data_IF_067815008491
#
_entry.id   IF_067815008491
#
_cell.length_a   1.000
_cell.length_b   1.000
_cell.length_c   1.000
_cell.angle_alpha   90.00
_cell.angle_beta   90.00
_cell.angle_gamma   90.00
#
_symmetry.space_group_name_H-M   'P 1'
#
loop_
_entity.id
_entity.type
_entity.pdbx_description
1 polymer ?
#
# COMPACT_ATOMS: atom_id res chain seq x y z
N UNK A 1 -5.88 -0.21 -70.18
CA UNK A 1 -6.39 -0.88 -68.86
C UNK A 1 -5.93 -1.18 -68.06
N UNK A 2 -4.66 -1.01 -67.68
CA UNK A 2 -3.72 -1.60 -66.70
C UNK A 2 -3.21 -0.45 -65.32
N UNK A 3 -3.55 0.72 -65.33
CA UNK A 3 -4.11 1.75 -64.43
C UNK A 3 -4.74 1.79 -63.41
N UNK A 4 -6.09 0.75 -63.26
CA UNK A 4 -7.02 0.46 -62.32
C UNK A 4 -6.88 -0.88 -61.15
N UNK A 5 -6.14 -1.07 -61.40
CA UNK A 5 -5.68 -2.36 -60.72
C UNK A 5 -4.88 -2.07 -59.37
N UNK A 6 -4.16 -1.28 -59.75
CA UNK A 6 -3.34 -0.73 -58.76
C UNK A 6 -3.60 0.12 -57.35
N UNK A 7 -4.86 0.44 -57.66
CA UNK A 7 -5.21 1.10 -56.13
C UNK A 7 -6.23 0.37 -55.37
N UNK A 8 -6.31 -1.16 -56.04
CA UNK A 8 -7.22 -1.56 -54.94
C UNK A 8 -6.23 -2.74 -53.61
N UNK A 9 -5.24 -2.74 -54.09
CA UNK A 9 -4.57 -3.60 -52.95
C UNK A 9 -3.78 -2.66 -51.93
N UNK A 10 -3.71 -1.54 -51.96
CA UNK A 10 -3.30 -0.53 -51.02
C UNK A 10 -3.93 -0.36 -49.47
N UNK A 11 -5.40 -0.98 -49.49
CA UNK A 11 -6.27 -0.42 -49.32
C UNK A 11 -6.62 -1.81 -47.47
N UNK A 12 -6.13 -3.08 -47.81
CA UNK A 12 -6.53 -3.86 -47.10
C UNK A 12 -5.12 -4.03 -45.91
N UNK A 13 -4.25 -3.90 -46.15
CA UNK A 13 -3.43 -3.66 -45.08
C UNK A 13 -3.05 -2.99 -43.80
N UNK A 14 -4.19 -2.05 -43.28
CA UNK A 14 -4.42 -0.82 -42.37
C UNK A 14 -4.89 -1.38 -41.17
N UNK A 15 -5.35 -2.48 -41.02
CA UNK A 15 -6.48 -2.91 -40.20
C UNK A 15 -5.91 -4.09 -39.13
N UNK A 16 -4.65 -4.69 -39.17
CA UNK A 16 -3.89 -5.85 -37.91
C UNK A 16 -3.19 -4.82 -36.98
N UNK A 17 -3.55 -3.98 -36.90
CA UNK A 17 -2.22 -3.34 -35.92
C UNK A 17 -2.76 -2.38 -34.74
N UNK A 18 -3.92 -3.06 -34.13
CA UNK A 18 -4.48 -2.53 -32.81
C UNK A 18 -4.98 -3.84 -32.03
N UNK A 19 -3.84 -4.73 -31.49
CA UNK A 19 -4.24 -5.27 -30.10
C UNK A 19 -3.38 -6.14 -29.63
N UNK A 20 -2.34 -5.58 -29.67
CA UNK A 20 -0.97 -6.32 -28.79
C UNK A 20 -0.69 -4.99 -27.86
N UNK A 21 -1.39 -4.52 -26.64
CA UNK A 21 -1.16 -3.17 -26.03
C UNK A 21 -0.99 -4.58 -24.72
N UNK A 22 -0.40 -4.89 -24.04
CA UNK A 22 -0.41 -4.49 -22.48
C UNK A 22 -1.33 -5.84 -21.75
N UNK A 23 -1.04 -7.25 -22.02
CA UNK A 23 -0.99 -8.09 -21.10
C UNK A 23 0.34 -8.49 -20.04
N UNK A 24 1.15 -7.74 -20.49
CA UNK A 24 2.55 -7.77 -19.81
C UNK A 24 3.11 -7.20 -18.13
N UNK A 25 2.11 -6.45 -17.89
CA UNK A 25 2.48 -5.85 -16.62
C UNK A 25 1.29 -6.05 -15.66
N UNK A 26 0.16 -6.83 -15.57
CA UNK A 26 -0.08 -7.63 -14.33
C UNK A 26 1.29 -8.70 -13.91
N UNK A 27 1.90 -8.21 -13.41
CA UNK A 27 2.78 -8.93 -12.57
C UNK A 27 2.12 -9.89 -11.77
N UNK A 28 1.79 -11.02 -11.76
CA UNK A 28 1.47 -11.95 -11.10
C UNK A 28 1.96 -12.00 -9.89
N UNK A 29 1.39 -10.96 -8.38
CA UNK A 29 1.68 -10.88 -7.51
C UNK A 29 1.86 -12.57 -6.69
N UNK A 30 2.35 -12.88 -7.26
CA UNK A 30 2.36 -14.52 -5.81
C UNK A 30 1.92 -14.12 -4.23
N UNK A 31 0.92 -14.91 -4.27
CA UNK A 31 0.36 -14.50 -2.82
C UNK A 31 1.33 -15.24 -1.72
N UNK A 32 2.42 -13.97 -2.07
CA UNK A 32 3.50 -14.40 -0.70
C UNK A 32 2.76 -15.16 0.24
N UNK A 33 2.90 -16.09 0.76
CA UNK A 33 2.98 -16.67 2.14
C UNK A 33 3.06 -15.66 2.80
N UNK A 34 2.94 -15.67 4.92
CA UNK A 34 3.25 -14.82 5.73
C UNK A 34 4.56 -15.43 5.88
N UNK A 35 5.21 -16.15 5.58
CA UNK A 35 6.71 -16.49 5.97
C UNK A 35 7.51 -16.71 5.21
N UNK A 36 7.19 -15.43 4.19
CA UNK A 36 8.09 -14.86 3.46
C UNK A 36 8.41 -13.42 3.84
N UNK A 37 7.76 -12.95 4.61
CA UNK A 37 7.76 -11.33 5.03
C UNK A 37 9.12 -11.74 6.94
N UNK A 38 10.47 -11.05 6.52
CA UNK A 38 11.37 -10.36 7.81
C UNK A 38 10.56 -10.01 8.86
N UNK A 39 9.83 -9.40 8.53
CA UNK A 39 9.07 -7.97 9.17
C UNK A 39 7.50 -7.90 9.69
N UNK A 40 7.55 -7.80 10.35
CA UNK A 40 6.01 -7.86 11.13
C UNK A 40 5.52 -6.85 12.01
N UNK A 41 4.38 -6.22 11.85
CA UNK A 41 3.90 -5.28 12.95
C UNK A 41 2.60 -5.92 13.22
N UNK A 42 1.72 -5.77 14.43
CA UNK A 42 0.77 -6.25 14.25
C UNK A 42 -0.48 -4.89 15.55
N UNK A 43 -1.20 -4.14 14.96
CA UNK A 43 -2.27 -4.00 16.04
C UNK A 43 -3.73 -4.75 15.97
N UNK A 44 -4.27 -4.03 16.75
CA UNK A 44 -5.70 -5.15 17.07
C UNK A 44 -6.72 -4.94 15.66
N UNK A 45 -6.71 -3.72 14.82
CA UNK A 45 -7.03 -3.99 13.46
C UNK A 45 -6.39 -4.36 12.27
N UNK A 46 -4.97 -4.22 12.62
CA UNK A 46 -3.99 -4.32 11.25
C UNK A 46 -2.98 -4.97 11.52
N UNK A 47 -2.63 -5.98 10.63
CA UNK A 47 -1.63 -6.36 10.40
C UNK A 47 -0.34 -6.08 9.25
N UNK A 48 0.62 -5.28 9.16
CA UNK A 48 1.66 -5.19 8.15
C UNK A 48 2.53 -6.00 7.92
N UNK A 49 3.04 -6.87 7.05
CA UNK A 49 4.40 -7.91 6.87
C UNK A 49 5.03 -7.30 5.55
N UNK A 50 6.62 -7.24 6.10
CA UNK A 50 7.13 -6.77 4.77
C UNK A 50 8.51 -7.01 4.88
N UNK A 51 9.43 -6.80 3.88
CA UNK A 51 10.51 -6.51 3.43
C UNK A 51 10.94 -5.46 2.75
N UNK A 52 12.25 -5.31 3.21
CA UNK A 52 13.46 -4.31 3.05
C UNK A 52 14.14 -5.17 1.67
N UNK A 53 14.38 -4.07 0.70
CA UNK A 53 15.22 -5.01 -0.45
C UNK A 53 15.77 -3.51 -1.08
N UNK A 54 17.03 -3.56 -1.42
CA UNK A 54 18.56 -2.21 -1.72
C UNK A 54 18.29 -2.85 -3.65
N UNK A 55 16.97 -2.82 -4.34
CA UNK A 55 17.21 -2.70 -5.62
C UNK A 55 18.56 -2.25 -6.83
N UNK A 56 18.75 -1.58 -6.06
CA UNK A 56 20.53 -0.27 -6.84
C UNK A 56 21.11 0.23 -5.43
N UNK A 57 22.23 0.41 -5.68
CA UNK A 57 22.79 1.69 -4.72
C UNK A 57 22.08 2.83 -4.33
N UNK A 58 21.63 3.07 -3.64
CA UNK A 58 21.46 4.40 -2.64
C UNK A 58 19.68 4.32 -3.01
N UNK A 59 19.23 2.90 -3.14
CA UNK A 59 17.60 3.27 -3.54
C UNK A 59 17.05 2.02 -1.87
N UNK A 60 16.43 2.41 -1.43
CA UNK A 60 15.48 1.32 -0.35
C UNK A 60 14.27 1.00 -1.18
N UNK A 61 13.56 -0.17 -0.69
CA UNK A 61 12.63 -0.41 -1.47
C UNK A 61 11.38 -1.11 -0.33
N UNK A 62 10.61 -1.13 0.26
CA UNK A 62 9.92 -1.76 1.20
C UNK A 62 8.67 -2.22 0.09
N UNK A 63 8.42 -3.64 0.44
CA UNK A 63 7.88 -4.73 -0.29
C UNK A 63 6.61 -5.29 1.01
N UNK A 64 5.45 -5.34 0.58
CA UNK A 64 4.58 -6.26 1.93
C UNK A 64 3.08 -5.72 1.70
N UNK A 65 2.71 -6.69 2.54
CA UNK A 65 1.22 -7.32 2.73
C UNK A 65 0.31 -6.49 3.73
N UNK A 66 -0.90 -5.38 4.11
CA UNK A 66 -1.57 -4.77 4.79
C UNK A 66 -2.87 -6.27 4.85
N UNK A 67 -2.89 -6.63 6.25
CA UNK A 67 -4.05 -7.46 6.32
C UNK A 67 -5.04 -6.92 7.77
N UNK A 68 -6.36 -7.18 7.15
CA UNK A 68 -7.31 -6.74 8.09
C UNK A 68 -7.91 -8.22 8.47
N UNK A 69 -7.27 -8.57 9.77
CA UNK A 69 -7.34 -10.07 10.34
C UNK A 69 -8.94 -10.10 11.58
N UNK A 70 -9.14 -9.41 11.49
CA UNK A 70 -10.21 -9.20 13.29
C UNK A 70 -11.37 -7.99 12.80
N UNK A 71 -10.93 -6.70 12.13
CA UNK A 71 -11.95 -5.74 12.21
C UNK A 71 -13.24 -6.07 11.75
N UNK A 72 -14.69 -6.04 12.36
CA UNK A 72 -15.50 -5.79 12.43
C UNK A 72 -15.58 -4.41 11.18
N UNK A 73 -14.62 -4.17 10.99
CA UNK A 73 -14.98 -2.77 9.93
C UNK A 73 -13.84 -3.23 9.04
N UNK A 74 -13.73 -2.38 7.89
CA UNK A 74 -12.97 -1.87 6.39
C UNK A 74 -11.67 -0.98 6.79
N UNK A 75 -10.48 -1.28 6.88
CA UNK A 75 -9.71 -0.59 6.67
C UNK A 75 -10.19 0.51 5.50
N UNK A 76 -9.74 1.87 5.68
CA UNK A 76 -10.21 2.81 4.48
C UNK A 76 -8.83 3.94 4.60
N UNK A 77 -7.85 3.80 3.17
CA UNK A 77 -6.98 4.79 2.60
C UNK A 77 -6.07 4.52 3.94
N UNK A 78 -5.54 3.63 4.07
CA UNK A 78 -3.95 2.89 4.39
C UNK A 78 -2.69 3.42 3.55
N UNK A 79 -2.28 4.39 4.00
CA UNK A 79 -1.48 5.30 3.56
C UNK A 79 -0.05 5.13 4.40
N UNK A 80 1.31 5.35 3.75
CA UNK A 80 2.23 5.39 4.44
C UNK A 80 3.75 5.92 3.76
N UNK A 81 4.77 6.15 4.89
CA UNK A 81 5.89 7.01 4.68
C UNK A 81 6.64 6.86 5.05
N UNK A 82 8.20 6.50 4.62
CA UNK A 82 9.46 5.83 4.98
C UNK A 82 10.25 7.04 5.09
N UNK A 83 10.98 6.95 6.16
CA UNK A 83 11.51 7.78 6.55
C UNK A 83 13.18 7.33 6.93
N UNK A 84 13.90 7.65 6.69
CA UNK A 84 15.77 7.64 6.56
C UNK A 84 16.01 8.90 7.59
N UNK A 85 16.64 8.15 8.56
CA UNK A 85 17.02 8.94 9.83
C UNK A 85 18.79 8.93 9.31
N UNK A 86 19.43 10.36 10.24
CA UNK A 86 20.33 9.89 10.43
C UNK A 86 21.06 9.71 12.15
N UNK A 87 22.22 9.59 12.50
CA UNK A 87 22.67 9.49 13.32
C UNK A 87 22.84 10.66 15.05
N UNK A 88 22.19 11.50 14.06
CA UNK A 88 21.50 13.24 14.69
C UNK A 88 20.39 13.33 14.72
N UNK A 89 19.28 12.25 14.32
CA UNK A 89 18.08 12.30 14.37
C UNK A 89 17.26 13.00 13.07
N UNK A 90 18.34 13.42 12.38
CA UNK A 90 17.75 14.84 11.16
C UNK A 90 17.05 13.83 9.96
N UNK A 91 16.05 13.73 9.41
CA UNK A 91 15.49 13.41 7.89
C UNK A 91 16.72 13.56 6.88
N UNK A 92 17.61 12.67 6.52
CA UNK A 92 17.99 12.65 5.36
C UNK A 92 17.89 12.24 4.11
N UNK A 93 16.52 11.26 3.72
CA UNK A 93 15.31 10.64 2.74
C UNK A 93 14.00 10.48 3.42
N UNK A 94 13.20 10.64 2.22
CA UNK A 94 11.46 10.60 2.76
C UNK A 94 11.18 10.00 1.29
N UNK A 95 10.18 9.21 1.60
CA UNK A 95 9.07 8.68 0.78
C UNK A 95 7.79 8.00 1.17
N UNK A 96 6.49 8.07 -0.06
CA UNK A 96 5.72 7.77 0.60
C UNK A 96 4.94 6.82 -0.63
N UNK A 97 3.80 6.43 0.12
CA UNK A 97 3.09 5.61 -0.79
C UNK A 97 1.34 4.81 -0.05
N UNK A 98 0.57 3.97 -0.59
CA UNK A 98 -0.37 3.42 0.30
C UNK A 98 0.05 2.29 -0.51
N UNK A 99 -1.53 1.66 0.25
CA UNK A 99 -2.10 0.14 0.07
C UNK A 99 -2.82 0.50 -1.48
N UNK A 100 -2.13 -0.52 -2.32
CA UNK A 100 -2.86 -0.84 -3.57
C UNK A 100 -4.97 -0.49 -3.42
N UNK A 101 -5.16 -1.34 -2.25
CA UNK A 101 -6.79 -1.07 -2.42
C UNK A 101 -6.91 -0.13 -1.59
N UNK A 102 -7.64 0.74 -1.69
CA UNK A 102 -8.61 1.88 -1.35
C UNK A 102 -9.12 1.26 0.22
N UNK A 103 -9.60 -0.13 0.26
CA UNK A 103 -10.53 -0.57 1.42
C UNK A 103 -9.78 -2.20 1.46
N UNK A 104 -9.37 -2.51 2.70
CA UNK A 104 -9.09 -3.89 2.97
C UNK A 104 -10.58 -4.30 4.00
N UNK A 105 -11.16 -5.08 3.19
CA UNK A 105 -12.45 -5.67 4.03
C UNK A 105 -12.07 -6.90 5.37
N UNK A 106 -12.64 -7.17 6.11
CA UNK A 106 -12.62 -8.00 7.34
C UNK A 106 -12.11 -9.28 6.69
N UNK A 107 -10.97 -10.31 6.89
CA UNK A 107 -9.93 -11.26 5.98
C UNK A 107 -9.38 -11.18 4.98
N UNK A 108 -9.09 -9.74 4.35
CA UNK A 108 -8.86 -9.47 3.46
C UNK A 108 -7.12 -9.21 3.38
N UNK A 109 -6.41 -8.61 2.09
CA UNK A 109 -5.66 -8.35 2.10
C UNK A 109 -4.94 -7.45 1.02
N UNK A 110 -4.24 -6.37 1.61
CA UNK A 110 -3.82 -5.62 0.06
C UNK A 110 -2.22 -5.47 0.26
N UNK A 111 -1.62 -5.22 -0.93
CA UNK A 111 -0.14 -5.29 -1.50
C UNK A 111 0.30 -3.61 -1.15
N UNK A 112 1.53 -3.12 -0.65
CA UNK A 112 1.61 -2.10 -0.34
C UNK A 112 3.43 -2.15 -1.18
N UNK A 113 3.71 -1.28 -2.27
CA UNK A 113 5.21 -1.02 -1.98
C UNK A 113 5.68 0.78 -1.50
N UNK A 114 6.87 0.60 -1.45
CA UNK A 114 7.50 1.80 -0.58
C UNK A 114 8.59 2.16 -1.59
N UNK A 115 8.99 3.58 -2.54
CA UNK A 115 10.43 3.37 -2.79
C UNK A 115 11.01 5.08 -2.12
N UNK A 116 12.34 4.66 -1.68
CA UNK A 116 13.17 5.66 -1.04
C UNK A 116 14.50 6.01 -1.99
N UNK A 117 15.05 7.22 -2.20
CA UNK A 117 16.30 7.48 -2.41
C UNK A 117 16.97 7.71 -1.31
N UNK A 118 18.21 6.79 -1.05
CA UNK A 118 18.64 6.93 0.36
C UNK A 118 20.22 8.44 -0.17
N UNK A 119 20.21 8.67 0.95
CA UNK A 119 21.42 9.86 0.80
C UNK A 119 22.62 8.81 1.41
N UNK A 120 22.73 7.97 1.71
CA UNK A 120 24.11 6.96 2.43
C UNK A 120 24.33 7.26 3.84
N UNK A 121 23.68 7.93 4.25
CA UNK A 121 24.03 8.75 5.66
C UNK A 121 23.02 8.34 6.31
N UNK A 122 22.12 7.17 6.35
CA UNK A 122 20.83 6.85 7.43
C UNK A 122 21.42 5.70 8.24
N UNK A 123 21.31 6.52 9.39
CA UNK A 123 21.32 5.30 10.49
C UNK A 123 20.32 3.98 10.63
N UNK A 124 18.97 4.73 10.36
CA UNK A 124 17.91 4.07 10.28
C UNK A 124 16.72 4.38 9.67
N UNK A 125 15.50 3.35 9.70
CA UNK A 125 14.29 3.53 8.55
C UNK A 125 13.12 3.52 9.80
N UNK A 126 12.40 4.46 9.48
CA UNK A 126 10.98 4.55 10.56
C UNK A 126 10.10 4.49 9.49
N UNK A 127 9.40 4.14 9.76
CA UNK A 127 7.53 3.73 8.84
C UNK A 127 6.88 4.10 9.71
N UNK A 128 6.07 5.21 9.16
CA UNK A 128 4.82 5.62 9.32
C UNK A 128 3.82 5.05 8.55
N UNK A 129 2.59 4.84 9.44
CA UNK A 129 1.55 4.59 8.37
C UNK A 129 0.39 5.12 9.30
N UNK A 130 -1.01 5.63 8.14
CA UNK A 130 -2.22 5.99 9.02
C UNK A 130 -2.84 5.21 7.98
N UNK A 131 -4.22 4.95 9.02
CA UNK A 131 -5.39 4.50 8.00
C UNK A 131 -6.71 5.03 8.99
N UNK A 132 -7.79 4.93 8.19
CA UNK A 132 -9.35 5.02 8.98
C UNK A 132 -10.12 4.34 9.17
N UNK A 133 -10.75 4.00 9.94
CA UNK A 133 -12.22 3.44 9.90
C UNK A 133 -13.64 3.64 10.38
N UNK A 134 -14.30 3.42 9.92
CA UNK A 134 -15.95 3.77 10.27
C UNK A 134 -16.28 3.18 11.79
N UNK A 135 -15.77 4.24 12.50
CA UNK A 135 -16.48 3.33 14.01
C UNK A 135 -17.83 3.46 13.79
N UNK A 136 -18.56 2.48 13.80
CA UNK A 136 -20.30 1.93 13.75
C UNK A 136 -20.39 2.13 15.47
N UNK A 137 -20.67 3.71 15.61
CA UNK A 137 -21.84 3.54 17.13
C UNK A 137 -20.76 4.45 18.05
N UNK A 138 -21.42 6.10 18.04
CA UNK A 138 -21.57 5.89 19.19
C UNK A 138 -23.45 5.34 19.88
N UNK A 139 -23.35 4.23 19.84
CA UNK A 139 -24.43 3.63 20.72
C UNK A 139 -25.08 4.62 21.89
N UNK A 140 -24.54 5.40 22.55
CA UNK A 140 -24.54 6.38 23.61
C UNK A 140 -25.29 7.53 23.22
N UNK A 141 -25.51 8.26 21.94
CA UNK A 141 -26.20 8.95 21.60
C UNK A 141 -27.64 8.60 21.15
N UNK A 142 -28.26 7.07 20.96
CA UNK A 142 -29.20 6.77 20.70
C UNK A 142 -30.32 6.89 22.02
N UNK A 143 -29.48 7.21 22.79
CA UNK A 143 -30.29 7.26 24.63
C UNK A 143 -30.87 8.62 24.79
N UNK A 144 -30.37 9.88 24.05
CA UNK A 144 -30.35 11.05 24.56
C UNK A 144 -30.72 12.18 23.94
N UNK A 145 -31.32 11.93 22.60
CA UNK A 145 -31.89 12.92 21.48
C UNK A 145 -32.95 12.55 21.13
N UNK A 146 -33.31 13.48 20.49
CA UNK A 146 -34.82 13.45 19.04
C UNK A 146 -34.72 12.42 17.82
N UNK A 147 -35.59 11.80 16.99
CA UNK A 147 -35.10 10.98 16.22
C UNK A 147 -34.85 11.36 14.83
N UNK A 148 -34.37 12.56 14.71
CA UNK A 148 -33.64 13.20 13.43
C UNK A 148 -32.06 13.31 13.11
N UNK A 149 -31.76 12.69 14.17
CA UNK A 149 -29.97 12.72 13.75
C UNK A 149 -30.09 11.85 13.14
N UNK A 150 -29.61 11.16 11.85
CA UNK A 150 -28.92 9.87 11.59
C UNK A 150 -27.66 9.42 12.32
N UNK A 151 -26.87 8.01 12.27
CA UNK A 151 -26.23 7.74 12.60
C UNK A 151 -24.74 8.54 11.99
N UNK A 152 -24.29 9.67 12.80
CA UNK A 152 -23.25 10.14 12.38
C UNK A 152 -22.01 8.82 12.59
N UNK A 153 -21.27 8.30 11.29
CA UNK A 153 -20.15 7.92 11.27
C UNK A 153 -18.77 9.05 11.50
N UNK A 154 -18.40 8.40 12.67
CA UNK A 154 -17.30 8.97 12.93
C UNK A 154 -16.23 8.45 12.52
N UNK A 155 -15.44 8.97 11.22
CA UNK A 155 -14.23 8.51 10.76
C UNK A 155 -12.96 8.62 11.90
N UNK A 156 -12.57 7.75 12.28
CA UNK A 156 -11.07 7.79 12.97
C UNK A 156 -10.08 7.76 12.50
N UNK A 157 -9.02 8.58 12.80
CA UNK A 157 -7.61 8.08 11.97
C UNK A 157 -6.76 7.74 13.17
N UNK A 158 -5.54 6.73 12.99
CA UNK A 158 -5.01 6.34 13.22
C UNK A 158 -3.72 6.27 12.58
N UNK A 159 -2.44 6.54 13.94
CA UNK A 159 -1.16 6.93 12.78
C UNK A 159 -0.55 6.09 14.06
N UNK A 160 0.44 5.76 13.35
CA UNK A 160 1.85 4.47 14.01
C UNK A 160 2.58 4.77 13.39
N UNK A 161 3.43 4.24 14.41
CA UNK A 161 5.24 4.28 14.04
C UNK A 161 5.90 3.00 14.15
N UNK A 162 6.56 2.44 13.01
CA UNK A 162 7.15 1.23 13.55
C UNK A 162 8.78 2.19 13.15
N UNK A 163 9.57 1.88 14.65
CA UNK A 163 11.28 2.58 14.13
C UNK A 163 12.22 1.60 14.44
N UNK A 164 13.03 1.91 13.06
CA UNK A 164 13.58 0.77 12.49
C UNK A 164 13.23 -0.67 11.21
N UNK A 165 12.51 0.29 10.74
CA UNK A 165 11.25 -0.49 9.93
C UNK A 165 12.43 -1.89 9.05
N UNK A 166 13.71 -1.43 8.99
CA UNK A 166 14.52 -2.63 8.05
C UNK A 166 15.47 -2.94 9.23
N UNK A 167 16.00 -2.65 10.03
CA UNK A 167 16.69 -3.59 11.32
C UNK A 167 16.65 -4.94 11.22
N UNK A 168 17.20 -5.59 11.80
CA UNK A 168 17.35 -6.82 12.51
C UNK A 168 16.23 -7.21 13.22
N UNK A 169 14.97 -7.81 12.87
CA UNK A 169 13.91 -8.56 13.47
C UNK A 169 13.79 -8.06 14.50
N UNK A 170 13.13 -6.93 15.25
CA UNK A 170 12.41 -6.98 16.43
C UNK A 170 10.99 -7.90 16.64
N UNK A 171 11.70 -8.58 17.45
CA UNK A 171 10.16 -9.57 17.69
C UNK A 171 9.75 -8.48 18.94
N UNK A 172 9.00 -8.04 18.86
CA UNK A 172 8.09 -7.03 19.84
C UNK A 172 7.38 -8.07 20.72
N UNK A 173 8.19 -8.29 22.39
CA UNK A 173 7.50 -9.17 22.73
C UNK A 173 6.17 -8.53 23.27
N UNK A 174 5.17 -9.29 23.54
CA UNK A 174 4.20 -9.06 24.16
C UNK A 174 4.18 -8.09 25.41
#
# INVERSE_FOLDING_TARGET
MLRRFLLAVSLVMSLAGCAAMDASERGSMSAATPETFTHRVATSELVLLWNCLQPEPGQLRLEGVAKNPWAAQPIRYLEFALVGVDGQERTTAQGSGAARDLQILTNQSSPFQLGLKTAGTEARFDLYYHYRFDSDFDTSARLAGPPMAGPRLLAQTNTFMVRDACGATQHLAR
#
